data_IF_838816271188
#
_entry.id   IF_838816271188
#
_cell.length_a   1.000
_cell.length_b   1.000
_cell.length_c   1.000
_cell.angle_alpha   90.00
_cell.angle_beta   90.00
_cell.angle_gamma   90.00
#
_symmetry.space_group_name_H-M   'P 1'
#
loop_
_entity.id
_entity.type
_entity.pdbx_description
1 polymer ?
#
# COMPACT_ATOMS: atom_id res chain seq x y z
N UNK A 1 -20.15 12.27 -18.40
CA UNK A 1 -18.76 12.57 -17.39
C UNK A 1 -17.69 12.16 -18.13
N UNK A 2 -16.49 13.27 -18.44
CA UNK A 2 -15.76 12.75 -19.40
C UNK A 2 -14.98 11.67 -19.09
N UNK A 3 -14.53 11.11 -19.57
CA UNK A 3 -13.55 9.98 -19.32
C UNK A 3 -12.43 10.09 -19.71
N UNK A 4 -12.15 10.12 -18.27
CA UNK A 4 -10.41 10.83 -18.05
C UNK A 4 -9.38 9.52 -17.85
N UNK A 5 -8.19 9.66 -18.49
CA UNK A 5 -7.25 8.70 -18.68
C UNK A 5 -6.99 8.16 -16.97
N UNK A 6 -6.54 9.16 -15.78
CA UNK A 6 -6.16 8.60 -14.47
C UNK A 6 -7.24 9.00 -13.11
N UNK A 7 -7.71 8.13 -12.47
CA UNK A 7 -8.78 8.72 -10.83
C UNK A 7 -7.92 8.93 -9.99
N UNK A 8 -7.39 9.94 -9.34
CA UNK A 8 -6.50 9.73 -8.25
C UNK A 8 -7.19 9.64 -6.89
N UNK A 9 -6.92 8.90 -6.46
CA UNK A 9 -8.46 8.71 -5.23
C UNK A 9 -7.38 8.71 -3.71
N UNK A 10 -7.78 9.82 -3.24
CA UNK A 10 -7.66 10.00 -1.98
C UNK A 10 -8.63 9.58 -0.31
N UNK A 11 -8.03 8.45 -0.26
CA UNK A 11 -8.68 8.13 1.46
C UNK A 11 -8.36 9.68 1.98
N UNK A 12 -9.41 10.24 2.92
CA UNK A 12 -9.35 11.18 4.11
C UNK A 12 -9.94 10.35 5.54
N UNK A 13 -9.36 10.63 6.66
CA UNK A 13 -9.91 10.33 7.85
C UNK A 13 -8.87 11.79 8.40
N UNK A 14 -9.90 12.44 9.07
CA UNK A 14 -9.31 13.54 10.05
C UNK A 14 -8.05 14.32 9.27
N UNK A 15 -8.02 14.18 8.09
CA UNK A 15 -7.04 14.60 7.35
C UNK A 15 -6.60 16.29 7.30
N UNK A 16 -7.52 16.98 7.82
CA UNK A 16 -7.75 18.77 7.73
C UNK A 16 -6.06 19.59 7.66
N UNK A 17 -5.02 18.96 8.30
CA UNK A 17 -3.79 19.76 8.85
C UNK A 17 -3.02 18.95 7.30
N UNK A 18 -3.21 18.58 6.32
CA UNK A 18 -2.63 17.63 4.97
C UNK A 18 -3.60 17.77 4.25
N UNK A 19 -4.91 17.82 4.04
CA UNK A 19 -5.54 18.47 2.32
C UNK A 19 -5.24 19.01 1.83
N UNK A 20 -4.82 20.54 2.09
CA UNK A 20 -4.10 21.93 1.07
C UNK A 20 -3.36 21.40 0.49
N UNK A 21 -2.17 21.05 0.82
CA UNK A 21 -1.05 20.40 0.59
C UNK A 21 -0.68 19.35 -1.03
N UNK A 22 -1.52 18.44 -0.33
CA UNK A 22 -2.23 17.11 -1.48
C UNK A 22 -3.19 17.75 -2.91
N UNK A 23 -3.80 18.45 -2.10
CA UNK A 23 -4.90 19.21 -3.54
C UNK A 23 -4.34 20.37 -4.18
N UNK A 24 -3.60 21.12 -3.55
CA UNK A 24 -2.64 21.90 -4.28
C UNK A 24 -1.20 21.69 -4.90
N UNK A 25 -0.76 20.67 -4.68
CA UNK A 25 0.07 19.91 -5.63
C UNK A 25 -0.40 18.99 -6.64
N UNK A 26 -1.90 18.63 -6.96
CA UNK A 26 -2.33 18.28 -7.85
C UNK A 26 -3.13 18.98 -8.77
N UNK A 27 -3.45 20.09 -7.97
CA UNK A 27 -3.97 21.54 -8.90
C UNK A 27 -2.71 21.80 -10.25
N UNK A 28 -1.68 21.77 -9.32
CA UNK A 28 -0.07 22.17 -10.17
C UNK A 28 0.18 21.16 -11.42
N UNK A 29 -0.40 19.51 -11.31
CA UNK A 29 0.43 18.96 -12.33
C UNK A 29 0.33 19.51 -13.74
N UNK A 30 1.33 18.93 -14.23
CA UNK A 30 1.28 19.26 -15.97
C UNK A 30 0.38 18.73 -16.73
N UNK A 31 0.22 17.49 -15.94
CA UNK A 31 -0.78 16.53 -17.01
C UNK A 31 -2.28 16.34 -16.14
N UNK A 32 -3.32 17.21 -17.18
CA UNK A 32 -4.36 17.80 -17.13
C UNK A 32 -5.57 16.38 -17.37
N UNK A 33 -5.64 15.39 -17.91
CA UNK A 33 -6.25 14.30 -18.15
C UNK A 33 -6.69 12.66 -17.42
N UNK A 34 -7.10 13.72 -15.54
CA UNK A 34 -7.15 13.08 -14.73
C UNK A 34 -8.30 13.62 -14.04
N UNK A 35 -9.35 13.24 -12.79
CA UNK A 35 -10.33 13.65 -12.10
C UNK A 35 -9.26 12.73 -10.50
N UNK A 36 -9.96 13.61 -9.93
CA UNK A 36 -9.76 13.45 -8.30
C UNK A 36 -10.41 13.06 -7.67
N UNK A 37 -10.90 11.96 -6.56
CA UNK A 37 -11.76 11.63 -5.90
C UNK A 37 -11.35 11.62 -4.70
N UNK A 38 -11.92 12.51 -4.17
CA UNK A 38 -11.97 12.46 -2.28
C UNK A 38 -12.87 11.42 -1.63
N UNK A 39 -12.22 10.35 -0.90
CA UNK A 39 -12.92 10.02 -0.05
C UNK A 39 -12.94 9.73 1.51
N UNK A 40 -13.80 10.56 1.93
CA UNK A 40 -13.96 10.74 3.47
C UNK A 40 -14.65 10.00 4.10
N UNK A 41 -13.64 9.13 5.24
CA UNK A 41 -13.83 7.61 5.88
C UNK A 41 -14.59 8.22 7.40
N UNK A 42 -15.64 9.18 7.14
CA UNK A 42 -16.50 9.90 8.61
C UNK A 42 -15.67 10.73 9.21
N UNK A 43 -15.15 11.32 8.64
CA UNK A 43 -14.05 12.57 9.25
C UNK A 43 -15.06 13.78 10.07
N UNK A 44 -14.80 14.26 11.45
CA UNK A 44 -15.27 15.27 12.34
C UNK A 44 -14.44 16.69 12.40
N UNK A 45 -13.57 16.44 11.38
CA UNK A 45 -12.31 17.96 11.70
C UNK A 45 -12.67 18.74 10.77
N UNK A 46 -13.78 18.90 10.18
CA UNK A 46 -13.89 19.52 8.64
C UNK A 46 -13.62 19.90 7.78
N UNK A 47 -12.48 19.00 7.23
CA UNK A 47 -11.57 18.06 6.27
C UNK A 47 -12.85 18.61 4.81
N UNK A 48 -13.94 17.69 4.79
CA UNK A 48 -14.95 17.94 3.66
C UNK A 48 -15.28 18.80 3.33
N UNK A 49 -15.81 19.74 4.11
CA UNK A 49 -16.26 21.11 4.13
C UNK A 49 -15.32 21.99 3.63
N UNK A 50 -13.82 21.91 4.09
CA UNK A 50 -12.91 22.74 3.49
C UNK A 50 -12.58 22.23 2.07
N UNK A 51 -12.53 20.91 1.44
CA UNK A 51 -12.38 20.15 0.40
C UNK A 51 -13.54 20.96 -0.46
N UNK A 52 -14.66 20.79 -0.48
CA UNK A 52 -15.58 21.23 -1.18
C UNK A 52 -15.78 22.28 -1.63
N UNK A 53 -15.41 23.43 -0.37
CA UNK A 53 -14.85 24.92 -0.81
C UNK A 53 -13.98 25.83 -1.24
N UNK A 54 -12.61 25.28 -0.92
CA UNK A 54 -11.43 25.30 -1.67
C UNK A 54 -10.87 24.91 -2.80
N UNK A 55 -11.87 23.28 -3.32
CA UNK A 55 -11.21 23.01 -4.63
C UNK A 55 -12.34 21.92 -4.83
N UNK A 56 -12.95 22.89 -5.43
CA UNK A 56 -14.76 22.05 -6.04
C UNK A 56 -14.50 21.38 -7.13
N UNK A 57 -13.80 21.37 -7.75
CA UNK A 57 -13.01 20.77 -9.02
C UNK A 57 -13.01 18.75 -8.63
N UNK A 58 -12.65 18.89 -7.09
CA UNK A 58 -12.43 17.54 -6.65
C UNK A 58 -13.66 17.14 -6.13
N UNK A 59 -14.04 16.01 -6.34
CA UNK A 59 -15.26 15.14 -6.33
C UNK A 59 -15.16 13.81 -4.86
N UNK A 60 -16.03 14.80 -4.10
CA UNK A 60 -16.01 14.30 -2.66
C UNK A 60 -17.25 13.46 -2.50
N UNK A 61 -16.62 12.31 -1.47
CA UNK A 61 -17.48 11.00 -1.41
C UNK A 61 -17.01 10.51 0.25
N UNK A 62 -18.67 11.11 0.83
CA UNK A 62 -18.59 10.86 2.26
C UNK A 62 -19.01 9.63 2.77
N UNK A 63 -18.24 8.63 3.61
CA UNK A 63 -18.71 7.47 4.25
C UNK A 63 -19.50 8.05 5.93
N UNK A 64 -20.07 7.22 6.01
CA UNK A 64 -20.99 7.50 7.41
C UNK A 64 -19.97 7.39 8.60
N UNK A 65 -19.28 6.55 8.70
CA UNK A 65 -18.16 5.95 9.62
C UNK A 65 -17.04 5.69 9.23
N UNK A 66 -15.88 5.96 10.15
CA UNK A 66 -14.69 5.15 9.65
C UNK A 66 -14.54 3.55 9.61
N UNK A 67 -14.34 3.01 8.26
CA UNK A 67 -14.30 1.67 7.95
C UNK A 67 -12.86 1.64 7.62
N UNK A 68 -12.10 2.10 7.79
CA UNK A 68 -10.78 1.81 7.32
C UNK A 68 -10.31 2.30 6.09
N UNK A 69 -8.95 1.89 5.47
CA UNK A 69 -8.39 2.39 4.12
C UNK A 69 -8.67 1.46 3.53
N UNK A 70 -8.78 0.19 3.74
CA UNK A 70 -9.30 -0.90 2.41
C UNK A 70 -10.60 -0.39 1.79
N UNK A 71 -11.77 -0.10 3.14
CA UNK A 71 -12.74 0.52 2.09
C UNK A 71 -12.93 1.71 1.49
N UNK A 72 -11.97 2.61 1.84
CA UNK A 72 -12.43 3.98 1.73
C UNK A 72 -11.76 4.18 -0.04
N UNK A 73 -10.52 2.99 0.02
CA UNK A 73 -9.72 3.44 -1.37
C UNK A 73 -10.93 2.02 -2.43
N UNK A 74 -12.03 1.40 -1.67
CA UNK A 74 -12.52 0.47 -2.58
C UNK A 74 -13.84 1.49 -3.23
N UNK A 75 -14.62 2.28 -2.18
CA UNK A 75 -15.14 3.50 -2.96
C UNK A 75 -14.78 4.29 -3.76
N UNK A 76 -13.64 4.98 -3.81
CA UNK A 76 -13.16 5.25 -4.37
C UNK A 76 -12.75 5.03 -5.73
N UNK A 77 -12.20 3.80 -5.97
CA UNK A 77 -12.21 3.17 -7.10
C UNK A 77 -13.38 2.51 -7.89
N UNK A 78 -14.17 2.00 -6.91
CA UNK A 78 -15.87 2.13 -7.52
C UNK A 78 -16.33 2.99 -8.34
N UNK A 79 -16.43 3.99 -7.39
CA UNK A 79 -16.66 5.58 -8.22
C UNK A 79 -15.84 5.90 -9.35
N UNK A 80 -14.99 5.87 -9.61
CA UNK A 80 -14.01 6.17 -11.13
C UNK A 80 -14.53 5.10 -12.07
N UNK A 81 -14.11 5.63 -13.28
CA UNK A 81 -14.47 4.49 -14.52
C UNK A 81 -13.02 4.90 -15.54
N UNK A 82 -11.83 5.36 -14.98
CA UNK A 82 -10.49 5.46 -15.61
C UNK A 82 -9.85 4.25 -15.57
N UNK A 83 -9.26 4.11 -16.82
CA UNK A 83 -8.09 2.88 -17.28
C UNK A 83 -7.34 2.62 -16.05
N UNK A 84 -6.76 3.44 -15.48
CA UNK A 84 -5.61 3.72 -14.37
C UNK A 84 -6.15 4.26 -12.93
N UNK A 85 -5.90 3.12 -11.95
CA UNK A 85 -6.38 4.30 -9.98
C UNK A 85 -4.94 4.70 -9.83
N UNK A 86 -4.54 5.68 -9.04
CA UNK A 86 -4.07 6.60 -8.54
C UNK A 86 -4.30 6.37 -7.20
N UNK A 87 -3.49 5.33 -6.13
CA UNK A 87 -4.10 5.58 -4.31
C UNK A 87 -2.91 6.88 -4.46
N UNK A 88 -3.30 7.69 -3.51
CA UNK A 88 -2.51 8.92 -3.02
C UNK A 88 -3.30 8.96 -1.13
N UNK A 89 -2.35 8.94 -0.64
CA UNK A 89 -2.53 9.72 0.86
C UNK A 89 -2.37 11.21 1.14
N UNK A 90 -3.72 11.72 2.21
CA UNK A 90 -3.95 12.29 2.22
C UNK A 90 -2.72 13.61 2.67
N UNK A 91 -1.81 12.67 3.74
CA UNK A 91 -0.70 13.68 3.95
C UNK A 91 1.06 13.72 3.16
N UNK A 92 0.39 13.79 2.05
CA UNK A 92 1.53 13.44 0.86
C UNK A 92 1.34 14.84 -0.16
N UNK A 93 2.48 15.38 -0.81
CA UNK A 93 2.89 16.58 -1.58
C UNK A 93 3.30 15.97 -2.99
N UNK A 94 2.76 16.35 -4.00
CA UNK A 94 3.65 15.83 -5.26
C UNK A 94 4.25 16.69 -6.09
N UNK A 95 5.36 16.06 -7.02
CA UNK A 95 5.99 16.69 -7.82
C UNK A 95 4.99 17.02 -8.96
N UNK A 96 5.55 18.38 -9.90
CA UNK A 96 4.27 18.87 -10.93
C UNK A 96 4.29 17.65 -11.77
N UNK A 97 5.13 17.08 -12.16
CA UNK A 97 4.90 15.72 -13.05
C UNK A 97 4.47 14.32 -12.36
N UNK A 98 4.42 14.43 -11.53
CA UNK A 98 4.18 13.10 -10.79
C UNK A 98 3.26 12.41 -11.31
N UNK A 99 2.22 12.62 -11.29
CA UNK A 99 1.06 11.44 -12.27
C UNK A 99 1.18 11.65 -13.63
N UNK A 100 1.91 12.01 -14.63
CA UNK A 100 2.53 11.88 -15.92
C UNK A 100 3.64 10.88 -15.70
N UNK A 101 4.52 10.74 -14.70
CA UNK A 101 5.48 9.64 -14.41
C UNK A 101 5.06 8.83 -14.08
N UNK A 102 4.08 8.51 -13.12
CA UNK A 102 3.26 7.32 -12.86
C UNK A 102 2.34 6.88 -14.01
N UNK A 103 1.46 7.57 -14.63
CA UNK A 103 1.21 6.99 -15.87
C UNK A 103 1.94 6.48 -17.07
N UNK A 104 3.03 7.32 -17.06
CA UNK A 104 4.32 6.74 -18.41
C UNK A 104 4.41 5.44 -17.78
N UNK A 105 5.12 5.33 -16.08
CA UNK A 105 5.67 3.70 -15.99
C UNK A 105 4.58 2.84 -15.94
N UNK A 106 3.47 2.70 -15.27
CA UNK A 106 2.77 1.51 -15.57
C UNK A 106 2.50 1.13 -17.23
N UNK A 107 2.27 2.08 -18.57
CA UNK A 107 2.09 1.80 -19.58
C UNK A 107 3.62 1.24 -20.11
N UNK A 108 4.64 1.70 -19.86
CA UNK A 108 6.34 1.24 -20.09
C UNK A 108 5.51 -0.58 -20.05
N UNK A 109 5.38 -0.70 -18.83
CA UNK A 109 5.19 -2.51 -18.50
C UNK A 109 3.90 -3.03 -18.83
N UNK A 110 3.67 -3.59 -19.87
CA UNK A 110 2.38 -4.51 -20.23
C UNK A 110 1.68 -5.58 -18.94
N UNK A 111 2.40 -5.60 -18.36
CA UNK A 111 2.18 -6.39 -16.99
C UNK A 111 2.44 -6.20 -15.87
N UNK A 112 2.35 -5.09 -15.70
CA UNK A 112 2.06 -4.30 -14.56
C UNK A 112 0.74 -4.32 -13.83
N UNK A 113 0.95 -4.77 -12.68
CA UNK A 113 -0.62 -4.73 -12.32
C UNK A 113 -0.64 -2.97 -11.38
N UNK A 114 0.57 -3.13 -10.74
CA UNK A 114 1.12 -1.47 -10.12
C UNK A 114 2.48 -0.93 -10.17
N UNK A 115 2.46 0.23 -10.00
CA UNK A 115 3.69 0.78 -9.78
C UNK A 115 3.81 2.25 -9.00
N UNK A 116 4.85 1.91 -7.67
CA UNK A 116 4.86 2.50 -6.56
C UNK A 116 5.81 4.20 -7.24
N UNK A 117 5.46 5.05 -6.50
CA UNK A 117 6.05 6.33 -6.55
C UNK A 117 7.36 6.24 -5.72
N UNK A 118 8.23 7.11 -6.35
CA UNK A 118 9.61 7.37 -5.13
C UNK A 118 9.35 8.44 -3.85
N UNK A 119 8.52 7.48 -3.22
CA UNK A 119 8.19 8.60 -1.41
C UNK A 119 9.47 9.44 -0.75
N UNK A 120 9.51 10.07 -0.93
CA UNK A 120 10.85 10.95 0.18
C UNK A 120 10.03 11.87 1.77
N UNK A 121 11.04 11.94 2.25
CA UNK A 121 10.70 12.03 3.66
C UNK A 121 10.10 13.13 3.52
N UNK A 122 9.09 13.86 4.08
CA UNK A 122 8.30 15.55 4.04
C UNK A 122 9.63 16.36 5.01
N UNK A 123 10.02 15.94 5.88
CA UNK A 123 10.49 16.67 7.16
C UNK A 123 12.04 16.66 6.74
N UNK A 124 12.75 15.59 6.23
CA UNK A 124 14.12 15.27 5.40
C UNK A 124 14.08 14.67 4.13
N UNK A 125 14.06 15.58 3.04
CA UNK A 125 13.94 15.54 1.74
C UNK A 125 14.98 14.76 1.04
N UNK A 126 16.40 14.82 1.68
CA UNK A 126 17.41 14.40 0.87
C UNK A 126 17.21 12.33 1.58
N UNK A 127 15.91 11.97 2.37
CA UNK A 127 15.95 10.77 2.53
C UNK A 127 14.64 10.18 2.25
N UNK A 128 15.13 8.71 1.18
CA UNK A 128 13.49 8.43 1.53
C UNK A 128 12.69 7.69 2.21
N UNK A 129 11.64 7.44 2.20
CA UNK A 129 10.78 7.01 2.62
C UNK A 129 9.94 5.56 2.61
N UNK A 130 10.09 5.76 1.14
CA UNK A 130 9.55 4.52 0.20
C UNK A 130 10.27 4.17 -0.92
N UNK A 131 10.74 3.29 -1.31
CA UNK A 131 10.98 2.80 -2.86
C UNK A 131 10.35 1.47 -3.41
N UNK A 132 9.33 1.38 -3.06
CA UNK A 132 8.45 0.17 -3.04
C UNK A 132 8.40 -1.04 -1.79
N UNK A 133 7.88 -2.31 -1.67
CA UNK A 133 8.37 -3.00 -0.33
C UNK A 133 8.60 -4.48 -0.95
N UNK A 134 8.89 -4.83 0.13
CA UNK A 134 9.03 -6.17 0.40
C UNK A 134 8.88 -7.47 1.27
N UNK A 135 8.44 -8.57 0.75
CA UNK A 135 7.92 -9.36 1.97
C UNK A 135 9.15 -10.63 1.94
N UNK A 136 9.49 -11.13 2.96
CA UNK A 136 10.53 -12.15 3.22
C UNK A 136 10.01 -12.83 3.75
N UNK A 137 10.59 -14.30 3.91
CA UNK A 137 10.39 -15.68 4.66
C UNK A 137 9.95 -15.71 5.99
N UNK A 138 10.79 -15.15 6.31
CA UNK A 138 10.83 -14.60 8.04
C UNK A 138 9.18 -13.70 8.71
N UNK A 139 8.27 -13.65 7.49
CA UNK A 139 7.10 -13.32 7.58
C UNK A 139 7.06 -11.62 7.86
N UNK A 140 8.20 -10.96 7.29
CA UNK A 140 8.58 -9.43 7.71
C UNK A 140 8.40 -9.03 5.94
N UNK A 141 7.49 -7.67 6.43
CA UNK A 141 6.87 -6.73 5.21
C UNK A 141 7.70 -5.65 5.76
N UNK A 142 8.63 -4.93 4.67
CA UNK A 142 9.63 -3.36 5.04
C UNK A 142 9.84 -2.52 4.16
N UNK A 143 9.74 -1.26 3.76
CA UNK A 143 9.80 -0.52 2.93
C UNK A 143 11.34 -0.74 1.98
N UNK A 144 11.39 -0.81 1.32
CA UNK A 144 12.81 -0.43 0.33
C UNK A 144 13.66 1.04 0.77
N UNK A 145 14.72 1.01 0.47
CA UNK A 145 15.69 2.12 0.71
C UNK A 145 15.07 3.46 2.01
N UNK A 146 14.28 3.01 2.79
CA UNK A 146 13.68 4.13 3.73
C UNK A 146 14.84 4.08 4.93
N UNK A 147 15.03 5.76 5.10
CA UNK A 147 16.37 6.17 5.40
C UNK A 147 16.99 6.27 4.20
N UNK A 148 17.72 5.91 3.43
CA UNK A 148 18.64 6.15 2.23
C UNK A 148 18.70 7.45 1.83
N UNK A 149 19.77 7.61 0.94
CA UNK A 149 19.60 8.76 0.58
C UNK A 149 18.34 8.75 -0.94
N UNK A 150 18.21 10.02 -0.94
CA UNK A 150 17.04 9.90 -2.52
C UNK A 150 17.34 9.14 -3.31
N UNK A 151 19.34 9.36 -3.63
CA UNK A 151 19.69 9.19 -5.05
C UNK A 151 20.12 7.81 -5.10
N UNK A 152 20.23 6.94 -4.34
CA UNK A 152 19.92 5.25 -3.97
C UNK A 152 19.20 4.57 -5.18
N UNK A 153 18.29 5.03 -5.15
CA UNK A 153 17.51 3.89 -5.83
C UNK A 153 16.71 4.89 -7.45
N UNK A 154 17.42 5.23 -8.53
CA UNK A 154 17.15 6.06 -9.73
C UNK A 154 16.92 5.24 -10.93
N UNK A 155 16.83 3.84 -10.88
CA UNK A 155 16.02 3.04 -11.80
C UNK A 155 15.22 2.37 -11.23
N UNK A 156 14.20 2.34 -12.37
CA UNK A 156 12.73 1.44 -12.23
C UNK A 156 13.61 0.11 -11.72
N UNK A 157 12.43 -0.94 -11.36
CA UNK A 157 12.61 -1.90 -10.47
C UNK A 157 11.54 -2.79 -10.54
N UNK A 158 11.24 -4.55 -10.68
CA UNK A 158 10.64 -4.74 -9.99
C UNK A 158 10.31 -5.39 -9.08
N UNK A 159 9.44 -4.82 -7.72
CA UNK A 159 9.33 -4.44 -6.13
C UNK A 159 8.29 -6.21 -5.81
N UNK A 160 8.19 -6.62 -4.74
CA UNK A 160 7.31 -7.38 -4.32
C UNK A 160 6.33 -6.86 -3.90
N UNK A 161 6.02 -5.31 -3.88
CA UNK A 161 4.86 -4.92 -3.54
C UNK A 161 4.87 -3.22 -3.70
N UNK A 162 3.97 -2.78 -3.75
CA UNK A 162 3.77 -0.92 -3.46
C UNK A 162 3.00 -0.49 -2.67
N UNK A 163 3.42 0.44 -2.21
CA UNK A 163 2.94 1.07 -1.13
C UNK A 163 2.03 1.96 -1.87
N UNK A 164 0.37 1.78 -1.43
CA UNK A 164 -0.79 2.38 -1.81
C UNK A 164 -0.62 3.96 -1.56
N UNK A 165 -0.30 4.73 -0.30
CA UNK A 165 0.24 5.60 -0.17
C UNK A 165 0.93 6.50 -1.46
N UNK A 166 1.08 5.97 -2.22
CA UNK A 166 1.21 6.50 -3.63
C UNK A 166 1.90 5.08 -4.70
N UNK A 167 0.73 4.95 -5.31
CA UNK A 167 0.86 3.85 -6.12
C UNK A 167 -0.28 4.20 -7.18
N UNK A 168 -0.14 4.13 -8.87
CA UNK A 168 -0.55 3.65 -10.11
C UNK A 168 -1.28 2.13 -10.12
N UNK A 169 -2.15 1.85 -10.22
CA UNK A 169 -2.85 0.58 -10.47
C UNK A 169 -3.45 -0.08 -12.12
N UNK A 170 -3.62 -0.98 -12.49
CA UNK A 170 -4.58 -0.83 -13.65
C UNK A 170 -5.54 -1.41 -13.34
N UNK A 171 -6.81 -0.93 -13.83
CA UNK A 171 -7.98 -1.02 -13.34
C UNK A 171 -7.94 -2.71 -13.66
N UNK A 172 -8.05 -3.04 -15.10
CA UNK A 172 -8.17 -4.02 -16.11
C UNK A 172 -7.70 -5.29 -14.60
N UNK A 173 -6.63 -5.21 -14.19
CA UNK A 173 -6.24 -6.47 -13.31
C UNK A 173 -6.24 -6.11 -12.43
N UNK A 174 -7.04 -4.95 -11.39
CA UNK A 174 -7.34 -5.08 -9.84
C UNK A 174 -8.87 -5.60 -9.90
N UNK A 175 -9.74 -5.81 -11.05
CA UNK A 175 -11.11 -6.06 -11.47
C UNK A 175 -10.65 -7.67 -11.34
N UNK A 176 -9.91 -7.95 -12.13
CA UNK A 176 -9.27 -9.83 -11.92
C UNK A 176 -9.07 -10.13 -10.80
N UNK A 177 -7.77 -9.48 -9.79
CA UNK A 177 -7.39 -9.73 -8.81
C UNK A 177 -8.35 -9.59 -7.94
N UNK A 178 -9.42 -8.90 -7.91
CA UNK A 178 -10.55 -8.56 -6.90
C UNK A 178 -9.66 -7.27 -5.73
N UNK A 179 -10.54 -6.30 -5.58
CA UNK A 179 -9.65 -5.00 -5.31
C UNK A 179 -9.35 -5.52 -3.49
N UNK A 180 -9.14 -4.00 -2.96
CA UNK A 180 -8.36 -4.69 -1.22
C UNK A 180 -9.69 -5.19 -0.53
N UNK A 181 -8.67 -5.80 0.69
CA UNK A 181 -9.71 -6.65 1.06
C UNK A 181 -9.64 -5.82 2.44
N UNK A 182 -11.02 -5.39 2.41
CA UNK A 182 -11.40 -4.72 3.52
C UNK A 182 -11.26 -5.34 5.17
N UNK A 183 -11.74 -6.76 5.17
CA UNK A 183 -10.75 -7.32 6.34
C UNK A 183 -9.67 -6.95 7.37
N UNK A 184 -9.00 -6.64 6.24
CA UNK A 184 -7.39 -5.69 6.81
C UNK A 184 -7.77 -4.68 7.39
N UNK A 185 -8.88 -3.91 7.07
CA UNK A 185 -9.26 -2.00 7.78
C UNK A 185 -7.93 -1.48 7.30
N UNK A 186 -6.80 -1.71 8.07
CA UNK A 186 -5.56 -0.72 7.38
C UNK A 186 -4.29 -2.02 7.84
N UNK A 187 -3.03 -1.37 7.19
CA UNK A 187 -1.30 -1.81 7.07
C UNK A 187 -1.78 -3.68 6.39
N UNK A 188 -0.78 -3.49 5.46
CA UNK A 188 -0.72 -4.95 4.89
C UNK A 188 -1.61 -5.25 3.56
N UNK A 189 -2.57 -4.37 3.29
CA UNK A 189 -4.07 -4.24 2.72
C UNK A 189 -3.38 -4.22 0.96
N UNK A 190 -1.97 -3.03 0.97
CA UNK A 190 -1.34 -3.37 -0.12
C UNK A 190 -0.58 -4.32 -0.85
N UNK A 191 0.15 -4.95 0.29
CA UNK A 191 1.08 -6.14 0.28
C UNK A 191 -0.07 -7.21 -0.38
N UNK A 192 -1.35 -7.40 0.32
CA UNK A 192 -2.39 -8.43 -0.40
C UNK A 192 -2.62 -8.65 -1.37
N UNK A 193 -3.26 -7.32 -1.71
CA UNK A 193 -3.81 -7.06 -2.79
C UNK A 193 -2.61 -7.85 -4.40
N UNK A 194 -1.13 -6.86 -3.91
CA UNK A 194 -0.02 -7.15 -4.96
C UNK A 194 0.50 -8.36 -4.88
N UNK A 195 0.05 -9.63 -3.66
CA UNK A 195 0.57 -10.57 -3.47
C UNK A 195 -0.21 -11.64 -3.97
N UNK A 196 -2.08 -11.00 -4.40
CA UNK A 196 -2.71 -11.70 -5.15
C UNK A 196 -2.16 -11.98 -6.77
N UNK A 197 -1.97 -10.15 -6.78
CA UNK A 197 -1.64 -10.42 -8.22
C UNK A 197 -0.28 -10.85 -9.05
N UNK A 198 0.64 -11.15 -7.83
CA UNK A 198 2.03 -11.83 -8.46
C UNK A 198 1.30 -13.25 -8.24
N UNK A 199 0.63 -13.98 -7.88
CA UNK A 199 -0.22 -15.46 -8.01
C UNK A 199 -0.39 -15.31 -8.98
N UNK A 200 -0.86 -14.22 -9.78
CA UNK A 200 -1.85 -14.45 -10.68
C UNK A 200 -0.60 -14.26 -12.19
N UNK A 201 0.35 -13.90 -12.22
CA UNK A 201 1.49 -13.13 -13.27
C UNK A 201 2.24 -12.05 -13.34
N UNK A 202 0.91 -11.58 -12.45
CA UNK A 202 1.56 -10.00 -12.67
C UNK A 202 2.16 -8.97 -11.47
N UNK A 203 3.16 -8.28 -12.38
CA UNK A 203 4.44 -7.62 -12.20
C UNK A 203 4.23 -6.39 -11.39
N UNK A 204 4.82 -6.24 -10.02
CA UNK A 204 4.59 -4.49 -9.25
C UNK A 204 6.35 -3.85 -9.55
N UNK A 205 5.82 -2.38 -9.97
CA UNK A 205 6.96 -1.90 -10.60
C UNK A 205 7.04 -0.55 -9.57
N UNK A 206 8.62 0.07 -9.55
CA UNK A 206 8.85 1.01 -8.84
C UNK A 206 9.26 2.65 -9.64
N UNK A 207 8.70 3.37 -10.25
CA UNK A 207 9.23 4.58 -10.74
C UNK A 207 9.80 5.51 -9.99
N UNK A 208 10.93 5.76 -10.45
CA UNK A 208 11.85 6.49 -9.54
C UNK A 208 11.85 7.94 -9.89
N UNK A 209 11.35 8.13 -11.19
CA UNK A 209 10.81 9.52 -11.49
C UNK A 209 9.64 10.22 -10.77
N UNK A 210 8.86 9.46 -10.67
CA UNK A 210 7.38 9.67 -9.89
C UNK A 210 7.93 9.83 -8.26
N UNK A 211 7.99 11.39 -7.81
CA UNK A 211 8.55 12.10 -6.95
C UNK A 211 7.51 12.07 -6.13
N UNK A 212 7.43 11.87 -4.73
CA UNK A 212 5.86 12.40 -4.05
C UNK A 212 6.66 12.55 -2.55
N UNK A 213 6.55 13.08 -1.96
CA UNK A 213 6.73 13.92 -0.53
C UNK A 213 6.00 13.73 0.67
N UNK A 214 6.46 12.47 1.57
CA UNK A 214 5.51 11.68 2.63
C UNK A 214 5.69 12.25 4.11
N UNK A 215 4.46 12.59 4.41
CA UNK A 215 4.43 13.03 6.09
C UNK A 215 4.89 12.26 6.97
N UNK A 216 4.35 10.69 6.57
CA UNK A 216 4.33 9.71 7.13
C UNK A 216 3.32 9.40 8.56
N UNK A 217 2.43 8.82 8.79
CA UNK A 217 1.95 8.57 9.78
C UNK A 217 1.16 9.84 10.45
N UNK A 218 0.78 10.90 9.56
CA UNK A 218 0.22 12.03 9.96
C UNK A 218 -1.55 11.58 10.49
N UNK A 219 -1.68 10.92 9.77
CA UNK A 219 -3.15 10.05 10.69
C UNK A 219 -3.22 9.45 11.88
N UNK A 220 -1.80 8.38 11.83
CA UNK A 220 -1.92 7.37 12.89
C UNK A 220 -0.71 7.83 13.97
N UNK A 221 -0.15 9.16 14.12
CA UNK A 221 0.39 9.42 15.07
C UNK A 221 2.35 8.75 14.83
N UNK A 222 2.85 8.05 15.86
CA UNK A 222 3.83 7.38 15.91
C UNK A 222 4.46 6.45 15.04
N UNK A 223 5.85 6.21 14.29
CA UNK A 223 6.01 4.56 13.97
C UNK A 223 5.86 3.51 14.59
N UNK A 224 5.84 3.85 15.87
CA UNK A 224 5.06 2.58 16.32
C UNK A 224 3.91 3.04 17.71
N UNK A 225 2.92 2.40 17.76
CA UNK A 225 1.75 2.59 18.27
C UNK A 225 1.23 1.31 18.74
N UNK A 226 0.06 1.31 19.44
CA UNK A 226 -0.67 0.21 20.28
C UNK A 226 -1.20 -0.23 18.85
N UNK A 227 -2.44 0.62 18.10
CA UNK A 227 -2.98 0.25 16.88
C UNK A 227 -2.17 -0.35 15.79
N UNK A 228 -1.01 0.31 15.58
CA UNK A 228 -0.35 -0.08 14.12
C UNK A 228 0.31 -1.35 14.82
N UNK A 229 0.44 -1.33 15.83
CA UNK A 229 1.28 -3.01 16.42
C UNK A 229 0.31 -3.95 16.54
N UNK A 230 -1.32 -3.97 16.88
CA UNK A 230 -2.23 -4.90 17.05
C UNK A 230 -3.03 -5.44 15.38
N UNK A 231 -2.74 -4.38 14.37
CA UNK A 231 -3.43 -4.21 13.29
C UNK A 231 -2.21 -4.99 12.30
N UNK A 232 -1.02 -4.54 12.03
CA UNK A 232 0.39 -5.21 11.61
C UNK A 232 0.52 -6.70 11.69
N UNK A 233 0.01 -6.90 13.11
CA UNK A 233 0.62 -8.31 13.57
C UNK A 233 -0.63 -9.07 13.05
N UNK A 234 -1.48 -8.88 13.02
CA UNK A 234 -3.21 -9.75 12.61
C UNK A 234 -3.05 -9.73 11.48
N UNK A 235 -2.78 -8.36 10.52
CA UNK A 235 -3.05 -9.07 9.15
C UNK A 235 -1.88 -9.57 8.57
N UNK A 236 -1.09 -9.68 9.13
CA UNK A 236 0.58 -10.23 8.74
C UNK A 236 0.10 -11.60 9.17
N UNK A 237 -1.00 -12.24 9.76
CA UNK A 237 -1.20 -13.93 10.38
C UNK A 237 -2.47 -14.10 9.11
N UNK A 238 -2.90 -13.28 8.86
CA UNK A 238 -4.16 -13.25 7.65
C UNK A 238 -3.79 -13.32 6.49
N UNK A 239 -2.82 -12.71 5.82
CA UNK A 239 -2.04 -12.56 4.89
C UNK A 239 -1.26 -13.56 4.31
N UNK A 240 -0.32 -14.41 5.53
CA UNK A 240 0.52 -15.41 4.96
C UNK A 240 -0.76 -16.88 5.28
N UNK A 241 -1.79 -16.96 5.64
CA UNK A 241 -3.24 -17.74 5.75
C UNK A 241 -3.72 -17.40 4.51
N UNK A 242 -3.97 -16.45 4.35
CA UNK A 242 -5.06 -16.21 2.81
C UNK A 242 -4.14 -16.24 1.21
N UNK A 243 -2.94 -15.84 1.46
CA UNK A 243 -2.19 -15.82 0.49
C UNK A 243 -0.98 -17.41 -0.10
N UNK A 244 -0.62 -17.76 0.97
CA UNK A 244 0.36 -18.98 0.85
C UNK A 244 -0.29 -20.46 0.64
N UNK A 245 -0.19 -21.30 -0.29
CA UNK A 245 -0.96 -22.58 -0.05
C UNK A 245 0.16 -23.13 0.60
N UNK A 246 -0.50 -24.47 1.83
CA UNK A 246 -0.35 -24.86 2.24
C UNK A 246 1.68 -25.51 2.47
N UNK A 247 1.52 -26.19 1.62
CA UNK A 247 3.02 -26.19 1.49
C UNK A 247 4.19 -25.69 1.19
N UNK A 248 3.69 -23.47 1.00
CA UNK A 248 4.59 -23.41 0.93
C UNK A 248 4.64 -22.55 2.53
N UNK A 249 3.78 -22.71 2.90
CA UNK A 249 3.77 -21.99 4.39
C UNK A 249 4.60 -23.17 5.26
N UNK A 250 4.44 -24.37 5.20
CA UNK A 250 6.08 -25.20 5.37
C UNK A 250 7.30 -25.17 5.27
N UNK A 251 7.43 -24.74 4.42
CA UNK A 251 8.89 -24.37 4.04
C UNK A 251 9.44 -23.57 4.36
N UNK A 252 8.14 -22.24 4.60
CA UNK A 252 8.60 -20.88 5.18
C UNK A 252 8.71 -21.36 7.36
N UNK A 253 8.11 -22.19 7.26
CA UNK A 253 8.08 -21.84 9.36
C UNK A 253 9.35 -22.09 9.73
N UNK A 254 10.48 -23.03 9.35
CA UNK A 254 11.90 -22.79 10.11
C UNK A 254 12.66 -20.98 9.66
N UNK A 255 11.74 -20.20 8.82
CA UNK A 255 12.46 -18.97 9.11
C UNK A 255 11.01 -18.13 9.63
N UNK A 256 10.15 -18.75 9.71
CA UNK A 256 8.82 -17.81 10.19
C UNK A 256 9.06 -17.91 11.68
N UNK A 257 9.04 -18.80 12.37
CA UNK A 257 8.97 -19.05 13.67
C UNK A 257 10.38 -18.24 14.48
N UNK A 258 11.33 -18.10 14.22
CA UNK A 258 12.15 -17.45 14.18
C UNK A 258 12.23 -16.30 14.30
N UNK A 259 11.59 -15.85 12.98
CA UNK A 259 11.09 -14.54 12.80
C UNK A 259 9.88 -13.47 13.36
N UNK A 260 9.11 -14.54 13.91
CA UNK A 260 7.95 -13.79 15.14
C UNK A 260 8.69 -14.01 16.40
N UNK A 261 9.47 -14.93 16.62
CA UNK A 261 9.86 -14.51 18.08
C UNK A 261 10.81 -13.70 18.60
N UNK A 262 11.20 -12.79 17.41
CA UNK A 262 12.10 -11.61 17.13
C UNK A 262 11.14 -10.31 17.03
N UNK A 263 10.19 -10.69 16.66
CA UNK A 263 9.33 -9.03 16.43
C UNK A 263 8.65 -9.54 17.73
N UNK A 264 8.01 -10.65 18.33
CA UNK A 264 7.48 -10.71 19.97
C UNK A 264 8.43 -10.18 20.88
N UNK A 265 9.75 -10.49 20.69
CA UNK A 265 10.68 -9.67 21.62
C UNK A 265 10.89 -7.80 21.32
N UNK A 266 11.18 -8.03 20.16
CA UNK A 266 11.40 -6.40 19.99
C UNK A 266 9.70 -5.26 20.83
N UNK A 267 8.79 -5.95 20.44
CA UNK A 267 7.08 -5.50 21.04
C UNK A 267 7.18 -5.96 22.35
N UNK A 268 7.64 -6.94 22.69
CA UNK A 268 7.87 -6.85 24.88
C UNK A 268 8.52 -5.28 25.05
N UNK A 269 10.09 -5.52 24.19
CA UNK A 269 10.80 -4.72 24.49
C UNK A 269 10.55 -2.62 24.60
N UNK A 270 9.64 -2.75 23.80
CA UNK A 270 9.02 -1.57 23.27
C UNK A 270 7.58 -1.53 24.05
N UNK A 271 7.07 -2.15 24.89
CA UNK A 271 6.09 -1.99 26.01
C UNK A 271 4.83 -2.34 25.24
N UNK A 272 5.00 -2.95 23.70
CA UNK A 272 3.85 -3.43 23.32
C UNK A 272 3.26 -4.76 22.67
N UNK A 273 4.14 -5.87 23.68
CA UNK A 273 4.17 -7.02 23.57
C UNK A 273 2.90 -7.54 23.20
N UNK A 274 2.04 -7.49 24.21
CA UNK A 274 0.57 -7.79 24.79
C UNK A 274 -0.47 -7.45 23.32
N UNK A 275 -0.09 -6.24 22.83
CA UNK A 275 -1.01 -5.96 21.20
C UNK A 275 -0.49 -6.52 20.03
N UNK A 276 0.92 -6.71 20.21
CA UNK A 276 1.72 -7.62 18.99
C UNK A 276 0.91 -9.22 19.43
N UNK A 277 0.69 -9.51 20.29
CA UNK A 277 0.19 -10.80 20.86
C UNK A 277 -1.25 -11.48 20.46
N UNK A 278 -2.21 -9.96 20.87
CA UNK A 278 -3.31 -10.07 20.40
C UNK A 278 -3.55 -10.10 19.25
N UNK A 279 -2.75 -9.04 18.47
CA UNK A 279 -2.59 -9.14 17.00
C UNK A 279 -2.90 -10.59 16.58
N UNK A 280 -1.77 -11.06 16.50
CA UNK A 280 -1.57 -12.66 16.32
C UNK A 280 -2.97 -13.59 16.59
N UNK A 281 -3.20 -13.53 17.41
CA UNK A 281 -4.20 -14.07 17.99
C UNK A 281 -5.72 -14.02 16.79
N UNK A 282 -5.99 -12.54 17.17
CA UNK A 282 -6.66 -11.84 16.15
C UNK A 282 -6.97 -12.25 14.59
N UNK A 283 -5.37 -12.34 14.12
CA UNK A 283 -5.59 -12.91 12.60
C UNK A 283 -5.89 -14.27 12.56
N UNK A 284 -5.37 -15.22 13.63
CA UNK A 284 -5.89 -16.53 13.28
C UNK A 284 -7.68 -16.91 13.43
N UNK A 285 -8.31 -15.46 14.07
CA UNK A 285 -9.51 -15.52 14.03
C UNK A 285 -10.62 -15.21 13.05
N UNK A 286 -9.35 -14.27 12.07
CA UNK A 286 -10.21 -13.73 11.07
C UNK A 286 -10.06 -15.00 9.79
N UNK A 287 -8.99 -15.81 10.17
CA UNK A 287 -8.43 -16.71 9.07
C UNK A 287 -9.40 -17.71 8.49
N UNK A 288 -10.11 -17.33 7.85
CA UNK A 288 -11.63 -18.23 7.64
C UNK A 288 -11.15 -18.65 5.89
N UNK A 289 -11.91 -19.96 6.06
CA UNK A 289 -10.98 -21.04 4.74
C UNK A 289 -12.08 -20.26 3.19
N UNK A 290 -13.03 -19.62 3.47
CA UNK A 290 -13.92 -19.05 2.41
C UNK A 290 -12.76 -17.43 1.64
N UNK A 291 -12.16 -17.08 2.54
CA UNK A 291 -11.21 -16.12 2.40
C UNK A 291 -9.79 -16.24 1.90
N UNK A 292 -9.48 -17.76 1.90
CA UNK A 292 -8.19 -18.43 1.17
C UNK A 292 -8.30 -18.48 -0.25
N UNK A 293 -7.09 -17.86 -1.02
CA UNK A 293 -6.65 -17.52 -2.56
C UNK A 293 -6.73 -19.10 -2.72
N UNK A 294 -7.27 -19.91 -3.65
CA UNK A 294 -7.77 -20.92 -4.28
C UNK A 294 -6.84 -21.30 -4.96
N UNK A 295 -5.71 -22.08 -4.22
CA UNK A 295 -4.35 -22.67 -4.94
C UNK A 295 -4.89 -23.37 -6.67
N UNK A 296 -4.24 -23.14 -7.76
CA UNK A 296 -4.19 -23.20 -8.83
C UNK A 296 -3.29 -23.80 -9.57
N UNK A 297 -2.99 -25.05 -9.56
CA UNK A 297 -1.98 -25.67 -10.70
C UNK A 297 -1.19 -24.97 -12.14
N UNK A 298 -1.73 -24.23 -12.31
CA UNK A 298 -1.62 -23.37 -13.86
C UNK A 298 -0.93 -21.82 -13.20
N UNK A 299 -0.78 -21.61 -12.05
CA UNK A 299 0.21 -20.48 -10.92
C UNK A 299 1.04 -21.44 -10.46
N UNK A 300 1.52 -22.64 -10.26
CA UNK A 300 2.68 -23.11 -10.08
C UNK A 300 3.82 -22.27 -10.08
N UNK A 301 4.14 -22.39 -11.65
CA UNK A 301 5.29 -21.30 -11.61
C UNK A 301 5.42 -19.74 -11.42
N UNK A 302 4.31 -19.01 -10.75
CA UNK A 302 4.55 -17.86 -10.24
C UNK A 302 4.57 -18.19 -8.27
N UNK A 303 4.00 -18.99 -8.11
CA UNK A 303 4.27 -19.53 -6.64
C UNK A 303 5.58 -19.69 -6.13
N UNK A 304 6.27 -20.37 -7.48
CA UNK A 304 8.03 -21.12 -7.19
C UNK A 304 8.83 -19.32 -7.41
N UNK A 305 8.18 -18.36 -8.36
CA UNK A 305 8.75 -17.09 -8.50
C UNK A 305 9.14 -16.64 -6.83
N UNK A 306 7.61 -16.77 -6.53
CA UNK A 306 7.28 -16.08 -5.18
C UNK A 306 7.77 -16.29 -4.06
N UNK A 307 8.80 -17.52 -4.22
CA UNK A 307 9.07 -18.91 -3.14
C UNK A 307 10.51 -18.42 -3.12
N UNK A 308 11.20 -18.17 -4.47
CA UNK A 308 12.64 -17.72 -4.40
C UNK A 308 13.06 -16.37 -3.81
N UNK A 309 11.62 -15.68 -4.03
CA UNK A 309 11.92 -14.19 -3.85
C UNK A 309 11.32 -14.08 -2.53
N UNK A 310 10.54 -14.39 -1.94
CA UNK A 310 10.88 -14.78 0.05
C UNK A 310 12.09 -14.81 0.28
N UNK A 311 12.91 -15.95 -0.48
CA UNK A 311 14.23 -16.55 0.40
C UNK A 311 15.32 -15.05 0.23
N UNK A 312 14.92 -15.11 -1.14
CA UNK A 312 16.08 -13.69 -1.72
C UNK A 312 15.97 -12.27 -0.57
N UNK A 313 14.79 -12.06 -0.29
CA UNK A 313 14.41 -10.90 0.79
C UNK A 313 14.72 -10.91 2.23
N UNK A 314 15.10 -12.02 2.62
CA UNK A 314 15.38 -12.61 4.12
C UNK A 314 16.92 -11.71 3.78
N UNK A 315 17.97 -12.30 2.51
CA UNK A 315 19.22 -11.32 2.14
C UNK A 315 19.08 -9.79 2.06
N UNK A 316 18.49 -9.19 1.10
CA UNK A 316 17.80 -8.36 0.76
C UNK A 316 17.27 -7.24 2.09
N UNK A 317 16.66 -7.74 2.81
CA UNK A 317 16.67 -7.35 4.42
C UNK A 317 17.76 -6.77 5.48
N UNK A 318 18.74 -7.75 5.71
CA UNK A 318 20.00 -7.81 6.46
C UNK A 318 21.31 -7.04 5.72
N UNK A 319 21.05 -6.70 4.34
CA UNK A 319 22.06 -6.07 3.48
C UNK A 319 21.92 -4.95 3.27
N UNK A 320 20.74 -3.82 3.23
CA UNK A 320 19.51 -2.97 3.13
C UNK A 320 19.48 -1.93 4.37
#
# INVERSE_FOLDING_TARGET
MQEVEVSVVIPNYNGMAYLDGVLSSLECQTFRDFEVILVDNGSADGSTSFAAASYPWVRVIELPDNYGFSRAVNEGIKASAAEYVLLLNNDTEVEKDFVNEMLSAIKRHRNAFSCAGKMVQFNDRDKLDDAGNYYCALGWAFARGKGKSIHAYDQEEQVFATCAGAAIYRREFLDKTGYFDEEHFAYLEDLDVCYRARIMGYENWYAPKAVVYHVGSGTSGSRYNQFKTRYSSRNNIYLIYKNMPVLQIILNLPFMIPGFAVKILFFTLKGMGREYLAGIKNGFQISKKDRKVRFSIKNLPNYLKIQLELWVNIIRRFRG
#
